data_IF_790092209327
#
_entry.id   IF_790092209327
#
_cell.length_a   1.000
_cell.length_b   1.000
_cell.length_c   1.000
_cell.angle_alpha   90.00
_cell.angle_beta   90.00
_cell.angle_gamma   90.00
#
_symmetry.space_group_name_H-M   'P 1'
#
loop_
_entity.id
_entity.type
_entity.pdbx_description
1 polymer ?
#
# COMPACT_ATOMS: atom_id res chain seq x y z
N UNK A 1 54.17 57.11 -17.28
CA UNK A 1 53.17 55.59 -17.77
C UNK A 1 51.91 55.90 -18.56
N UNK A 2 52.30 56.69 -19.85
CA UNK A 2 51.80 55.35 -21.15
C UNK A 2 50.22 54.73 -21.02
N UNK A 3 49.62 55.07 -21.92
CA UNK A 3 48.55 55.75 -22.78
C UNK A 3 47.29 55.48 -23.23
N UNK A 4 46.55 56.41 -23.10
CA UNK A 4 45.13 56.25 -23.89
C UNK A 4 45.29 55.33 -25.70
N UNK A 5 44.45 54.66 -25.81
CA UNK A 5 43.38 54.10 -26.91
C UNK A 5 42.55 53.32 -27.28
N UNK A 6 41.08 53.31 -27.24
CA UNK A 6 40.33 53.07 -27.96
C UNK A 6 40.74 51.66 -28.77
N UNK A 7 39.44 50.46 -29.87
CA UNK A 7 37.81 51.14 -29.76
C UNK A 7 37.40 49.79 -30.32
N UNK A 8 35.95 50.35 -29.82
CA UNK A 8 34.79 49.85 -30.37
C UNK A 8 34.68 47.81 -31.32
N UNK A 9 33.43 47.53 -30.61
CA UNK A 9 33.33 46.29 -31.75
C UNK A 9 31.73 46.16 -31.31
N UNK A 10 30.81 46.12 -31.88
CA UNK A 10 29.41 45.93 -31.89
C UNK A 10 28.94 44.27 -31.53
N UNK A 11 28.05 44.10 -30.77
CA UNK A 11 27.11 43.47 -31.61
C UNK A 11 26.13 42.88 -31.00
N UNK A 12 25.23 43.00 -30.64
CA UNK A 12 23.48 42.28 -30.20
C UNK A 12 23.61 40.78 -29.83
N UNK A 13 22.82 40.55 -28.29
CA UNK A 13 21.31 40.03 -28.89
C UNK A 13 21.31 40.03 -27.12
N UNK A 14 19.98 40.78 -26.80
CA UNK A 14 18.72 40.40 -26.66
C UNK A 14 18.08 39.03 -25.85
N UNK A 15 18.17 38.49 -25.08
CA UNK A 15 17.16 37.83 -24.45
C UNK A 15 17.40 36.16 -24.55
N UNK A 16 16.88 35.30 -23.31
CA UNK A 16 16.33 34.01 -22.91
C UNK A 16 17.17 33.01 -22.56
N UNK A 17 16.81 32.29 -21.48
CA UNK A 17 16.62 30.96 -21.03
C UNK A 17 16.01 30.63 -20.14
N UNK A 18 14.63 31.39 -19.86
CA UNK A 18 14.04 30.25 -19.30
C UNK A 18 13.58 28.99 -20.25
N UNK A 19 13.92 28.13 -20.14
CA UNK A 19 14.00 27.06 -21.29
C UNK A 19 15.11 25.64 -20.27
N UNK A 20 14.64 25.38 -19.26
CA UNK A 20 15.25 24.06 -18.78
C UNK A 20 14.49 23.45 -18.36
N UNK A 21 12.97 22.96 -19.12
CA UNK A 21 12.88 21.95 -18.53
C UNK A 21 11.35 21.22 -19.53
N UNK A 22 11.77 21.35 -20.97
CA UNK A 22 10.92 20.63 -21.72
C UNK A 22 12.41 19.82 -22.70
N UNK A 23 13.51 19.54 -22.68
CA UNK A 23 14.30 18.67 -23.34
C UNK A 23 14.71 17.69 -23.55
N UNK A 24 14.38 17.13 -22.12
CA UNK A 24 14.55 15.53 -21.76
C UNK A 24 13.21 14.73 -21.89
N UNK A 25 12.49 15.55 -22.72
CA UNK A 25 11.47 14.38 -22.88
C UNK A 25 11.17 13.89 -24.19
N UNK A 26 12.20 13.47 -25.39
CA UNK A 26 12.18 13.49 -26.83
C UNK A 26 13.14 12.57 -27.13
N UNK A 27 14.14 12.74 -25.97
CA UNK A 27 15.06 11.51 -26.82
C UNK A 27 15.30 9.94 -26.27
N UNK A 28 14.46 9.65 -25.21
CA UNK A 28 14.75 8.13 -24.57
C UNK A 28 13.28 8.17 -23.87
N UNK A 29 12.62 6.88 -24.44
CA UNK A 29 10.83 6.96 -24.60
C UNK A 29 10.91 6.12 -23.50
N UNK A 30 11.65 5.47 -22.50
CA UNK A 30 11.75 3.97 -21.70
C UNK A 30 11.15 4.33 -20.72
N UNK A 31 11.19 5.99 -19.82
CA UNK A 31 10.86 5.90 -18.45
C UNK A 31 9.69 6.05 -18.28
N UNK A 32 8.42 6.15 -19.49
CA UNK A 32 7.07 6.22 -19.12
C UNK A 32 6.97 4.81 -19.04
N UNK A 33 7.71 3.77 -19.73
CA UNK A 33 7.38 2.67 -20.08
C UNK A 33 7.51 1.79 -18.56
N UNK A 34 8.79 1.98 -18.20
CA UNK A 34 9.07 1.53 -16.91
C UNK A 34 8.09 1.61 -15.80
N UNK A 35 7.74 3.42 -15.71
CA UNK A 35 6.46 3.61 -14.34
C UNK A 35 5.51 2.71 -14.53
N UNK A 36 5.13 3.11 -15.92
CA UNK A 36 3.97 1.66 -15.88
C UNK A 36 3.99 0.59 -15.82
N UNK A 37 5.12 0.12 -16.13
CA UNK A 37 5.10 -2.04 -15.39
C UNK A 37 5.21 -1.61 -14.37
N UNK A 38 5.84 -0.95 -13.36
CA UNK A 38 6.05 -0.96 -11.82
C UNK A 38 4.37 -1.17 -11.12
N UNK A 39 3.46 -0.33 -12.14
CA UNK A 39 2.15 0.22 -11.43
C UNK A 39 1.49 -0.93 -12.06
N UNK A 40 1.72 -1.17 -12.46
CA UNK A 40 1.03 -2.73 -13.74
C UNK A 40 1.42 -3.55 -12.34
N UNK A 41 2.75 -4.16 -11.87
CA UNK A 41 2.73 -5.46 -11.65
C UNK A 41 2.25 -5.18 -10.31
N UNK A 42 2.52 -4.08 -9.42
CA UNK A 42 1.98 -4.29 -8.35
C UNK A 42 0.07 -4.57 -8.13
N UNK A 43 -0.61 -4.13 -9.17
CA UNK A 43 -2.06 -4.30 -9.30
C UNK A 43 -2.21 -5.65 -9.71
N UNK A 44 -1.65 -6.48 -10.16
CA UNK A 44 -1.48 -7.68 -10.57
C UNK A 44 -1.13 -8.64 -9.46
N UNK A 45 -0.64 -7.87 -8.08
CA UNK A 45 -0.29 -8.79 -6.93
C UNK A 45 -1.38 -9.91 -6.14
N UNK A 46 -1.06 -10.70 -5.21
CA UNK A 46 -2.34 -10.91 -4.57
C UNK A 46 -1.42 -11.05 -3.00
N UNK A 47 -2.24 -10.87 -1.66
CA UNK A 47 -1.41 -11.38 -0.44
C UNK A 47 -1.93 -12.25 0.15
N UNK A 48 -1.62 -13.55 0.45
CA UNK A 48 -2.36 -14.45 1.30
C UNK A 48 -1.95 -14.51 3.00
N UNK A 49 -2.46 -14.90 4.61
CA UNK A 49 -2.12 -15.39 5.31
C UNK A 49 -2.62 -15.25 6.63
N UNK A 50 -1.96 -14.78 7.86
CA UNK A 50 -2.91 -14.56 8.59
C UNK A 50 -2.03 -14.47 10.08
N UNK A 51 -2.83 -14.76 10.86
CA UNK A 51 -2.08 -14.76 11.86
C UNK A 51 -2.51 -14.57 13.40
N UNK A 52 -2.10 -14.01 14.85
CA UNK A 52 -2.44 -13.73 15.73
C UNK A 52 -1.27 -12.46 16.15
N UNK A 53 -2.05 -10.79 16.94
CA UNK A 53 -1.12 -9.70 17.30
C UNK A 53 -1.95 -10.11 18.31
N UNK A 54 -1.11 -9.36 19.55
CA UNK A 54 -2.11 -9.35 20.92
C UNK A 54 -1.83 -7.30 21.30
N UNK A 55 -2.51 -6.64 21.55
CA UNK A 55 -2.72 -5.25 21.73
C UNK A 55 -3.25 -4.96 22.81
N UNK A 56 -2.88 -4.30 23.74
CA UNK A 56 -3.65 -4.05 24.80
C UNK A 56 -4.02 -5.19 26.12
N UNK A 57 -3.54 -6.47 26.03
CA UNK A 57 -4.11 -7.60 26.36
C UNK A 57 -5.71 -8.34 25.58
N UNK A 58 -5.91 -7.31 24.01
CA UNK A 58 -7.15 -8.14 23.46
C UNK A 58 -5.97 -8.73 22.40
N UNK A 59 -6.43 -10.08 22.25
CA UNK A 59 -6.01 -10.94 21.16
C UNK A 59 -6.70 -10.97 19.92
N UNK A 60 -6.38 -10.68 18.64
CA UNK A 60 -6.78 -10.59 17.70
C UNK A 60 -6.08 -11.52 16.46
N UNK A 61 -7.17 -12.45 15.91
CA UNK A 61 -6.52 -13.23 14.80
C UNK A 61 -7.35 -13.15 13.57
N UNK A 62 -6.59 -13.28 12.57
CA UNK A 62 -7.30 -13.20 11.23
C UNK A 62 -6.51 -14.05 10.57
N UNK A 63 -7.14 -13.92 9.52
CA UNK A 63 -6.80 -15.01 7.95
C UNK A 63 -7.61 -14.01 7.00
N UNK A 64 -6.33 -14.62 5.69
CA UNK A 64 -6.99 -13.71 4.44
C UNK A 64 -6.19 -14.41 3.15
N UNK A 65 -7.55 -14.72 1.78
CA UNK A 65 -6.88 -14.22 0.75
C UNK A 65 -7.06 -13.54 -0.08
N UNK A 66 -6.16 -11.73 -0.41
CA UNK A 66 -6.80 -11.02 -1.30
C UNK A 66 -5.91 -10.57 -2.36
N UNK A 67 -6.47 -10.38 -3.79
CA UNK A 67 -5.64 -9.72 -4.79
C UNK A 67 -5.43 -8.03 -4.68
N UNK A 68 -4.89 -7.74 -5.01
CA UNK A 68 -4.20 -6.27 -5.55
C UNK A 68 -5.59 -5.73 -6.65
N UNK A 69 -5.81 -6.84 -7.68
CA UNK A 69 -7.15 -6.03 -8.18
C UNK A 69 -8.46 -6.63 -7.30
N UNK A 70 -9.18 -5.91 -6.74
CA UNK A 70 -10.56 -5.92 -6.50
C UNK A 70 -11.09 -6.90 -6.89
N UNK A 71 -11.78 -6.59 -7.87
CA UNK A 71 -12.43 -7.41 -9.01
C UNK A 71 -11.86 -8.73 -9.31
N UNK A 72 -10.94 -9.27 -8.66
CA UNK A 72 -10.23 -10.41 -9.29
C UNK A 72 -11.04 -10.85 -8.01
N UNK A 73 -12.14 -12.07 -8.03
CA UNK A 73 -12.45 -13.00 -7.14
C UNK A 73 -12.04 -14.22 -7.00
N UNK A 74 -11.79 -14.73 -5.69
CA UNK A 74 -12.41 -14.27 -4.50
C UNK A 74 -11.62 -13.56 -3.38
N UNK A 75 -12.25 -12.53 -3.10
CA UNK A 75 -11.32 -11.68 -1.77
C UNK A 75 -11.80 -12.16 -0.79
N UNK A 76 -11.04 -12.74 0.19
CA UNK A 76 -11.53 -13.47 1.41
C UNK A 76 -10.85 -12.65 2.92
N UNK A 77 -11.40 -11.81 3.61
CA UNK A 77 -11.02 -11.49 5.01
C UNK A 77 -11.56 -12.19 6.22
N UNK A 78 -11.22 -12.53 6.94
CA UNK A 78 -12.04 -12.73 8.91
C UNK A 78 -10.94 -11.98 9.86
N UNK A 79 -11.49 -11.40 10.14
CA UNK A 79 -11.11 -10.80 11.82
C UNK A 79 -11.90 -11.71 13.15
N UNK A 80 -11.14 -12.05 13.88
CA UNK A 80 -11.56 -12.25 15.17
C UNK A 80 -10.85 -11.67 16.43
N UNK A 81 -12.04 -11.36 17.45
CA UNK A 81 -11.24 -10.12 18.48
C UNK A 81 -11.99 -10.91 19.79
N UNK A 82 -11.94 -10.57 20.63
CA UNK A 82 -12.61 -11.07 22.03
C UNK A 82 -13.87 -12.35 22.01
N UNK A 83 -15.40 -12.19 21.80
CA UNK A 83 -16.31 -12.91 21.25
C UNK A 83 -17.00 -12.24 20.01
N UNK A 84 -16.15 -11.51 19.40
CA UNK A 84 -16.63 -11.12 18.02
C UNK A 84 -15.82 -11.74 16.66
N UNK A 85 -16.73 -11.81 15.37
CA UNK A 85 -16.12 -12.43 14.19
C UNK A 85 -16.55 -11.40 13.09
N UNK A 86 -15.36 -10.92 12.45
CA UNK A 86 -15.87 -10.00 11.01
C UNK A 86 -15.49 -10.93 10.15
N UNK A 87 -16.36 -11.13 9.26
CA UNK A 87 -16.14 -11.62 7.82
C UNK A 87 -16.34 -10.36 6.70
N UNK A 88 -15.41 -10.29 5.92
CA UNK A 88 -15.44 -9.33 4.42
C UNK A 88 -16.40 -9.89 3.70
N UNK A 89 -17.33 -9.50 3.19
CA UNK A 89 -18.32 -9.09 2.21
C UNK A 89 -17.82 -8.65 0.51
N UNK A 90 -17.82 -7.57 0.99
CA UNK A 90 -17.36 -6.86 -0.30
C UNK A 90 -15.70 -5.96 -0.03
N UNK A 91 -14.77 -5.97 -0.94
CA UNK A 91 -13.70 -5.55 -0.98
C UNK A 91 -13.74 -4.00 -2.30
N UNK A 92 -13.60 -2.73 -1.04
CA UNK A 92 -13.97 -1.73 -1.75
C UNK A 92 -12.54 -1.17 -2.47
N UNK A 93 -11.30 -1.17 -2.01
CA UNK A 93 -10.64 -0.98 -2.44
C UNK A 93 -9.23 -1.67 -1.84
N UNK A 94 -7.94 -1.96 -3.12
CA UNK A 94 -7.02 -2.05 -2.56
C UNK A 94 -5.98 -2.09 -3.54
N UNK A 95 -5.01 -1.70 -2.45
CA UNK A 95 -3.79 -0.58 -2.81
C UNK A 95 -2.57 -1.75 -2.16
N UNK A 96 -2.00 -1.91 -3.42
CA UNK A 96 -0.60 -2.63 -2.97
C UNK A 96 0.67 -2.29 -3.42
N UNK A 97 1.31 -1.73 -2.57
CA UNK A 97 2.54 -0.96 -2.63
C UNK A 97 4.17 -2.16 -2.00
N UNK A 98 5.29 -1.44 -2.96
CA UNK A 98 6.33 -1.67 -2.01
C UNK A 98 6.58 -0.29 -0.93
N UNK A 99 6.25 -0.59 0.35
CA UNK A 99 6.78 0.06 1.29
C UNK A 99 8.58 0.01 1.91
N UNK A 100 9.42 0.96 1.32
CA UNK A 100 10.56 0.30 1.55
C UNK A 100 10.86 0.25 3.10
N UNK A 101 10.39 0.73 3.91
CA UNK A 101 10.84 0.92 5.37
C UNK A 101 10.16 -0.46 6.22
N UNK A 102 9.12 -1.35 5.29
CA UNK A 102 8.70 -2.89 5.82
C UNK A 102 9.62 -3.96 5.62
N UNK A 103 10.74 -3.33 4.98
CA UNK A 103 12.15 -4.37 4.97
C UNK A 103 11.88 -5.17 3.33
N UNK A 104 12.97 -5.88 2.84
CA UNK A 104 12.72 -6.40 1.68
C UNK A 104 11.32 -7.82 2.03
N UNK A 105 10.52 -8.38 1.09
CA UNK A 105 9.48 -9.62 0.99
C UNK A 105 10.52 -10.23 0.16
N UNK A 106 10.83 -11.25 1.29
CA UNK A 106 11.69 -12.64 0.75
C UNK A 106 11.52 -13.52 1.88
N UNK A 107 11.24 -14.92 1.53
CA UNK A 107 10.79 -15.69 0.09
C UNK A 107 9.27 -15.81 0.14
N UNK A 108 8.11 -15.53 -0.73
CA UNK A 108 8.75 -16.06 -2.02
C UNK A 108 9.16 -14.20 -2.34
N UNK A 109 10.14 -13.39 -3.30
CA UNK A 109 9.97 -12.42 -3.83
C UNK A 109 8.53 -11.87 -4.66
N UNK A 110 7.87 -10.85 -3.52
CA UNK A 110 6.66 -10.07 -5.04
C UNK A 110 7.10 -9.13 -5.32
N UNK A 111 6.38 -8.40 -5.80
CA UNK A 111 6.64 -6.68 -6.27
C UNK A 111 6.62 -5.91 -5.11
N UNK A 112 5.84 -6.07 -4.24
CA UNK A 112 5.06 -5.07 -3.01
C UNK A 112 5.35 -6.30 -1.38
N UNK A 113 5.02 -5.17 -0.68
CA UNK A 113 5.12 -6.01 0.89
C UNK A 113 4.03 -5.30 1.92
N UNK A 114 3.23 -4.42 1.33
CA UNK A 114 2.13 -3.96 1.94
C UNK A 114 1.08 -3.90 1.50
N UNK A 115 0.22 -4.02 1.77
CA UNK A 115 -1.41 -4.04 1.47
C UNK A 115 -2.27 -3.40 2.14
N UNK A 116 -3.11 -1.90 1.68
CA UNK A 116 -3.94 -1.33 1.97
C UNK A 116 -5.24 -1.62 1.71
N UNK A 117 -6.04 -1.84 2.59
CA UNK A 117 -7.18 -2.09 1.78
C UNK A 117 -8.89 -1.33 2.75
N UNK A 118 -9.76 -1.35 1.95
CA UNK A 118 -11.08 -1.02 2.53
C UNK A 118 -12.03 -1.67 2.48
N UNK A 119 -13.07 -2.27 3.41
CA UNK A 119 -14.09 -3.30 2.65
C UNK A 119 -15.63 -2.91 3.54
N UNK A 120 -16.37 -3.97 3.22
CA UNK A 120 -17.62 -4.20 3.92
C UNK A 120 -17.73 -5.31 4.40
N UNK A 121 -18.40 -5.52 5.28
CA UNK A 121 -18.43 -7.04 5.86
C UNK A 121 -19.57 -6.82 7.53
N UNK A 122 -20.02 -8.23 7.73
CA UNK A 122 -20.69 -8.61 8.79
C UNK A 122 -20.03 -8.83 9.77
N UNK A 123 -20.41 -8.14 11.28
CA UNK A 123 -20.22 -8.76 12.50
C UNK A 123 -20.64 -9.44 12.87
N UNK A 124 -21.06 -10.64 13.46
CA UNK A 124 -21.52 -11.82 14.36
C UNK A 124 -22.58 -11.73 13.63
N UNK A 125 -22.37 -12.21 12.18
CA UNK A 125 -23.52 -12.27 11.09
C UNK A 125 -24.38 -10.90 10.75
N UNK A 126 -24.27 -9.97 11.28
CA UNK A 126 -25.24 -8.69 10.96
C UNK A 126 -23.76 -8.07 10.19
N UNK A 127 -24.55 -7.77 9.09
CA UNK A 127 -24.20 -7.05 7.70
C UNK A 127 -23.74 -5.33 7.78
N UNK A 128 -23.28 -4.60 7.28
CA UNK A 128 -23.14 -3.66 7.58
C UNK A 128 -21.86 -2.32 7.95
N UNK A 129 -21.20 -3.09 8.33
CA UNK A 129 -19.97 -2.66 9.23
C UNK A 129 -18.70 -2.49 7.87
N UNK A 130 -17.93 -1.30 8.20
CA UNK A 130 -16.92 -1.37 7.18
C UNK A 130 -15.68 -1.98 8.16
N UNK A 131 -14.58 -2.13 7.36
CA UNK A 131 -13.03 -2.37 7.81
C UNK A 131 -11.97 -1.40 6.99
N UNK A 132 -10.98 -1.09 7.32
CA UNK A 132 -10.10 -0.73 7.49
C UNK A 132 -9.13 -1.39 7.76
N UNK A 133 -7.96 -2.02 6.77
CA UNK A 133 -7.06 -2.62 6.98
C UNK A 133 -5.63 -2.29 6.21
N UNK A 134 -4.10 -2.66 7.14
CA UNK A 134 -3.13 -2.94 6.25
C UNK A 134 -2.74 -3.51 6.51
N UNK A 135 -2.04 -4.56 5.97
CA UNK A 135 -1.21 -5.68 6.39
C UNK A 135 0.39 -5.61 4.95
N UNK A 136 1.22 -6.16 6.03
CA UNK A 136 2.69 -5.87 5.91
C UNK A 136 3.35 -7.08 5.96
N UNK A 137 4.47 -8.02 5.23
CA UNK A 137 4.82 -9.18 4.92
C UNK A 137 6.37 -8.51 4.67
N UNK A 138 6.75 -8.72 6.20
CA UNK A 138 8.58 -8.10 5.99
C UNK A 138 9.39 -9.18 5.94
N UNK A 139 9.38 -10.36 5.58
CA UNK A 139 9.78 -11.81 4.75
C UNK A 139 9.70 -12.63 5.86
N UNK A 140 10.00 -13.87 6.09
CA UNK A 140 10.04 -15.04 6.52
C UNK A 140 11.09 -14.72 7.60
N UNK A 141 10.35 -15.65 8.65
CA UNK A 141 9.65 -16.18 9.12
C UNK A 141 7.86 -15.35 9.30
N UNK A 142 8.01 -14.53 8.96
CA UNK A 142 6.65 -13.38 9.32
C UNK A 142 6.50 -12.78 10.82
N UNK A 143 7.91 -12.87 11.82
CA UNK A 143 7.91 -12.22 12.91
C UNK A 143 8.01 -11.28 12.91
N UNK A 144 8.14 -10.72 11.25
CA UNK A 144 8.45 -8.59 11.64
C UNK A 144 6.83 -7.77 10.54
N UNK A 145 6.01 -9.03 10.52
CA UNK A 145 4.58 -9.10 9.65
C UNK A 145 3.78 -7.86 11.16
N UNK A 146 3.42 -7.23 10.16
CA UNK A 146 2.41 -6.11 11.06
C UNK A 146 0.98 -5.87 10.49
N UNK A 147 -0.02 -5.78 11.42
CA UNK A 147 -1.30 -5.32 10.96
C UNK A 147 -1.79 -4.13 11.65
N UNK A 148 -2.67 -3.80 10.81
CA UNK A 148 -3.58 -2.23 11.07
C UNK A 148 -4.97 -2.30 10.91
N UNK A 149 -6.01 -2.76 11.68
CA UNK A 149 -7.58 -2.59 12.04
C UNK A 149 -8.26 -1.87 12.57
N UNK A 150 -8.93 -1.10 11.79
CA UNK A 150 -9.94 0.07 12.51
C UNK A 150 -11.41 -0.87 11.85
N UNK A 151 -12.08 -1.27 12.74
CA UNK A 151 -13.75 -1.90 12.22
C UNK A 151 -14.66 -0.64 12.90
N UNK A 152 -15.44 -0.61 12.17
CA UNK A 152 -16.30 0.32 12.45
C UNK A 152 -17.81 -0.22 12.22
N UNK A 153 -18.94 -0.23 12.97
CA UNK A 153 -20.28 -0.44 12.60
C UNK A 153 -21.25 0.30 12.85
N UNK A 154 -22.40 0.41 12.26
CA UNK A 154 -23.44 1.74 12.19
C UNK A 154 -24.57 1.15 13.63
N UNK A 155 -24.46 2.14 14.40
CA UNK A 155 -25.33 2.50 15.73
C UNK A 155 -26.23 3.54 14.99
N UNK A 156 -27.35 3.16 14.64
CA UNK A 156 -28.40 4.44 14.21
C UNK A 156 -27.83 5.08 13.20
N UNK A 157 -27.50 6.86 13.53
CA UNK A 157 -27.52 7.39 12.07
C UNK A 157 -25.81 7.97 12.22
N UNK A 158 -24.88 6.86 13.09
CA UNK A 158 -23.41 7.20 13.78
C UNK A 158 -23.04 5.72 13.80
N UNK A 159 -22.02 5.75 13.45
CA UNK A 159 -20.91 4.88 13.30
C UNK A 159 -20.27 4.65 14.60
N UNK A 160 -19.84 3.26 15.17
CA UNK A 160 -19.26 3.17 16.55
C UNK A 160 -17.81 2.62 15.93
N UNK A 161 -16.54 3.23 16.24
CA UNK A 161 -15.56 1.56 16.02
C UNK A 161 -15.30 0.68 17.12
N UNK A 162 -15.66 -0.57 16.99
CA UNK A 162 -15.47 -1.88 17.33
C UNK A 162 -14.11 -2.31 17.65
N UNK A 163 -13.38 -2.10 17.03
CA UNK A 163 -12.02 -2.60 16.94
C UNK A 163 -10.74 -1.38 16.31
N UNK A 164 -10.00 -1.13 16.96
CA UNK A 164 -9.11 -0.34 16.12
C UNK A 164 -7.65 -1.14 17.05
N UNK A 165 -6.76 -1.68 15.57
CA UNK A 165 -5.59 -1.92 16.21
C UNK A 165 -4.43 -1.32 15.36
N UNK A 166 -3.30 -0.93 15.96
CA UNK A 166 -2.57 -0.12 15.44
C UNK A 166 -0.84 -0.87 15.43
N UNK A 167 -0.33 -0.63 14.58
CA UNK A 167 0.92 -1.43 13.85
C UNK A 167 1.47 -2.41 14.77
N UNK A 168 0.57 -3.24 14.70
CA UNK A 168 0.49 -4.83 15.17
C UNK A 168 1.15 -5.90 15.45
N UNK A 169 2.04 -6.35 16.16
CA UNK A 169 3.65 -7.31 15.06
C UNK A 169 2.84 -8.39 15.26
N UNK A 170 2.80 -9.62 14.77
CA UNK A 170 2.67 -11.01 14.88
C UNK A 170 2.90 -11.40 15.89
N UNK A 171 2.19 -11.93 16.82
CA UNK A 171 2.78 -13.18 18.00
C UNK A 171 2.71 -14.22 16.81
N UNK A 172 2.13 -14.78 16.01
CA UNK A 172 2.12 -16.04 15.28
C UNK A 172 1.51 -15.95 14.51
N UNK A 173 1.39 -16.68 13.18
CA UNK A 173 1.33 -16.79 11.74
C UNK A 173 2.35 -16.28 10.55
N UNK A 174 1.85 -15.45 9.82
CA UNK A 174 2.64 -15.33 8.44
C UNK A 174 1.89 -14.56 7.53
N UNK A 175 2.26 -13.31 7.02
CA UNK A 175 1.71 -12.98 6.00
C UNK A 175 2.60 -12.90 4.84
N UNK A 176 1.94 -13.26 3.46
CA UNK A 176 2.98 -13.75 2.60
C UNK A 176 2.72 -12.73 0.94
N UNK A 177 3.08 -11.78 0.76
CA UNK A 177 2.76 -11.48 -0.96
C UNK A 177 3.17 -12.21 -2.06
N UNK A 178 2.67 -11.93 -3.09
CA UNK A 178 2.91 -12.86 -3.76
C UNK A 178 2.88 -12.37 -5.43
N UNK A 179 3.12 -12.62 -6.88
CA UNK A 179 2.80 -12.22 -7.87
C UNK A 179 1.66 -12.13 -8.40
N UNK A 180 1.05 -12.36 -9.09
CA UNK A 180 -0.24 -12.80 -9.27
C UNK A 180 -0.11 -14.18 -10.06
N UNK A 181 -1.10 -15.11 -10.13
CA UNK A 181 -1.51 -16.23 -10.34
C UNK A 181 -1.27 -16.36 -11.92
#
# INVERSE_FOLDING_TARGET
MRLRKRDYGHTLWKVGLAGACAAMAVLWPNWRVELQNQGYDLQQGRMTGGGTCVQDALKVTHGFALHCDRDDLPNNLQISFGSNLFHLESLESAECFNDPAGGPSSPPKAPFNTYDGIGTGRLNEVSGCTVEFTFTDAGEPGKNDTVDIVISCPNGDVSDVVLDIEECRLTGGNHQAHKQK
#
